data_IF_861615850762
#
_entry.id   IF_861615850762
#
_cell.length_a   1.000
_cell.length_b   1.000
_cell.length_c   1.000
_cell.angle_alpha   90.00
_cell.angle_beta   90.00
_cell.angle_gamma   90.00
#
_symmetry.space_group_name_H-M   'P 1'
#
loop_
_entity.id
_entity.type
_entity.pdbx_description
1 polymer ?
#
# COMPACT_ATOMS: atom_id res chain seq x y z
N UNK A 1 14.34 15.61 13.14
CA UNK A 1 14.00 15.03 14.74
C UNK A 1 14.87 13.70 15.16
N UNK A 2 14.80 12.73 13.80
CA UNK A 2 15.86 11.71 14.78
C UNK A 2 17.38 12.18 14.01
N UNK A 3 17.22 12.63 12.89
CA UNK A 3 18.60 13.44 11.94
C UNK A 3 18.70 14.12 12.91
N UNK A 4 18.35 15.21 13.18
CA UNK A 4 18.65 16.59 14.05
C UNK A 4 19.29 15.92 15.86
N UNK A 5 18.45 14.55 16.35
CA UNK A 5 18.97 14.77 17.55
C UNK A 5 20.48 13.20 17.19
N UNK A 6 21.46 13.24 16.36
CA UNK A 6 22.05 12.55 16.25
C UNK A 6 22.11 11.00 16.28
N UNK A 7 20.98 10.38 16.27
CA UNK A 7 20.75 9.56 16.00
C UNK A 7 20.98 8.52 15.05
N UNK A 8 20.12 9.06 13.79
CA UNK A 8 20.40 8.50 12.42
C UNK A 8 21.09 9.71 11.64
N UNK A 9 21.79 9.52 10.37
CA UNK A 9 22.57 10.30 9.41
C UNK A 9 21.93 9.77 8.21
N UNK A 10 20.52 9.88 7.92
CA UNK A 10 20.05 9.89 6.51
C UNK A 10 19.72 11.12 5.77
N UNK A 11 20.20 10.82 4.77
CA UNK A 11 20.06 12.36 3.65
C UNK A 11 18.22 12.23 3.15
N UNK A 12 17.73 13.51 2.43
CA UNK A 12 16.41 13.64 2.76
C UNK A 12 15.66 12.97 1.65
N UNK A 13 17.00 12.41 0.56
CA UNK A 13 16.06 11.25 -0.24
C UNK A 13 16.39 9.95 -0.07
N UNK A 14 17.34 9.34 0.71
CA UNK A 14 17.31 8.46 1.68
C UNK A 14 15.84 8.14 2.48
N UNK A 15 15.71 9.24 3.40
CA UNK A 15 14.69 9.32 4.73
C UNK A 15 13.32 8.99 3.56
N UNK A 16 12.88 10.20 2.40
CA UNK A 16 12.03 9.41 1.74
C UNK A 16 11.78 7.93 1.07
N UNK A 17 12.68 7.38 0.70
CA UNK A 17 13.27 6.08 0.24
C UNK A 17 12.65 5.13 1.43
N UNK A 18 12.97 5.67 2.62
CA UNK A 18 12.79 4.75 3.88
C UNK A 18 11.09 4.86 4.17
N UNK A 19 10.71 5.84 4.02
CA UNK A 19 8.98 6.49 4.22
C UNK A 19 8.08 5.68 3.45
N UNK A 20 8.81 5.40 2.35
CA UNK A 20 7.69 4.81 1.08
C UNK A 20 7.49 3.48 1.73
N UNK A 21 8.10 2.79 2.72
CA UNK A 21 8.15 1.49 3.13
C UNK A 21 6.65 1.75 3.89
N UNK A 22 6.05 2.57 4.58
CA UNK A 22 4.69 2.52 5.19
C UNK A 22 3.75 2.45 4.27
N UNK A 23 3.66 2.81 3.06
CA UNK A 23 3.12 2.24 1.94
C UNK A 23 2.31 1.06 2.38
N UNK A 24 2.89 0.05 2.57
CA UNK A 24 3.26 -1.35 2.29
C UNK A 24 2.86 -1.84 0.94
N UNK A 25 3.58 -1.26 -0.09
CA UNK A 25 3.52 -1.64 -1.51
C UNK A 25 4.95 -1.84 -2.12
N UNK A 26 4.97 -3.47 -2.04
CA UNK A 26 6.53 -3.67 -2.57
C UNK A 26 7.14 -3.38 -3.97
N UNK A 27 6.22 -3.15 -4.82
CA UNK A 27 6.88 -2.75 -6.40
C UNK A 27 7.55 -1.08 -6.46
N UNK A 28 6.29 0.09 -5.52
CA UNK A 28 6.42 1.29 -6.17
C UNK A 28 7.72 1.12 -4.78
N UNK A 29 7.94 0.50 -3.75
CA UNK A 29 8.81 1.13 -2.92
C UNK A 29 10.39 0.82 -3.69
N UNK A 30 10.70 -0.25 -4.26
CA UNK A 30 11.85 -1.07 -5.06
C UNK A 30 12.02 -0.09 -5.73
N UNK A 31 10.86 0.42 -6.67
CA UNK A 31 10.89 1.78 -8.14
C UNK A 31 11.45 3.02 -7.25
N UNK A 32 10.62 3.86 -5.76
CA UNK A 32 11.41 4.44 -5.47
C UNK A 32 13.14 4.29 -4.94
N UNK A 33 13.01 3.48 -4.54
CA UNK A 33 14.17 2.75 -3.41
C UNK A 33 15.28 3.02 -4.88
N UNK A 34 15.16 2.31 -5.69
CA UNK A 34 15.86 2.60 -7.34
C UNK A 34 15.97 3.58 -7.60
N UNK A 35 15.53 5.08 -7.54
CA UNK A 35 15.78 6.08 -8.33
C UNK A 35 16.57 7.07 -7.13
N UNK A 36 15.66 7.01 -6.22
CA UNK A 36 16.27 7.98 -4.78
C UNK A 36 16.98 7.42 -3.62
N UNK A 37 17.60 6.15 -3.70
CA UNK A 37 18.26 5.62 -2.60
C UNK A 37 18.55 4.02 -3.03
N UNK A 38 19.62 4.08 -4.04
CA UNK A 38 19.66 2.92 -5.02
C UNK A 38 20.79 1.51 -3.78
N UNK A 39 21.32 2.42 -2.72
CA UNK A 39 22.21 1.97 -1.71
C UNK A 39 21.86 1.29 -0.77
N UNK A 40 20.05 1.65 -0.58
CA UNK A 40 19.53 1.17 0.67
C UNK A 40 18.64 -0.01 -0.14
N UNK A 41 18.36 -0.06 -1.52
CA UNK A 41 17.46 -0.81 -1.91
C UNK A 41 16.91 -1.97 -1.49
N UNK A 42 18.27 -2.72 -1.13
CA UNK A 42 18.15 -4.48 -0.47
C UNK A 42 17.23 -4.24 0.84
N UNK A 43 18.11 -3.57 1.70
CA UNK A 43 17.27 -2.97 3.14
C UNK A 43 15.94 -2.77 3.03
N UNK A 44 15.63 -1.34 2.11
CA UNK A 44 14.02 -0.87 2.05
C UNK A 44 13.08 -2.16 1.82
N UNK A 45 13.97 -3.08 0.31
CA UNK A 45 13.44 -3.95 -0.23
C UNK A 45 12.93 -5.20 1.07
N UNK A 46 13.76 -5.34 1.78
CA UNK A 46 13.40 -6.81 2.76
C UNK A 46 12.39 -6.38 3.83
N UNK A 47 12.69 -4.59 4.23
CA UNK A 47 12.07 -4.20 5.15
C UNK A 47 10.48 -4.39 4.75
N UNK A 48 10.05 -4.06 3.41
CA UNK A 48 8.87 -3.83 2.77
C UNK A 48 7.60 -5.13 2.97
N UNK A 49 8.76 -6.24 2.33
CA UNK A 49 7.78 -7.47 2.08
C UNK A 49 7.77 -8.32 3.65
N UNK A 50 8.88 -8.05 4.12
CA UNK A 50 8.63 -8.57 5.84
C UNK A 50 7.76 -7.78 6.31
N UNK A 51 7.42 -6.97 6.55
CA UNK A 51 6.20 -6.22 6.93
C UNK A 51 5.02 -5.90 6.54
N UNK A 52 4.92 -6.34 5.29
CA UNK A 52 3.60 -6.67 4.21
C UNK A 52 3.17 -8.49 4.78
N UNK A 53 3.98 -9.48 5.22
CA UNK A 53 3.80 -10.79 5.67
C UNK A 53 3.51 -10.87 7.32
N UNK A 54 3.34 -9.64 8.00
CA UNK A 54 3.81 -9.01 9.70
C UNK A 54 2.24 -8.33 9.97
N UNK A 55 1.41 -7.96 8.47
CA UNK A 55 0.35 -7.50 8.55
C UNK A 55 -0.84 -7.89 9.64
N UNK A 56 -0.64 -9.52 9.65
CA UNK A 56 -1.89 -10.09 10.42
C UNK A 56 -1.79 -9.81 11.74
N UNK A 57 0.29 -9.64 12.12
CA UNK A 57 0.71 -9.46 13.58
C UNK A 57 0.08 -8.18 13.66
N UNK A 58 0.22 -7.12 13.53
CA UNK A 58 0.69 -5.92 13.64
C UNK A 58 -0.79 -5.01 13.83
N UNK A 59 -1.63 -5.16 12.69
CA UNK A 59 -2.73 -4.57 12.77
C UNK A 59 -3.81 -4.64 13.56
N UNK A 60 -3.80 -6.14 13.88
CA UNK A 60 -4.93 -6.32 14.79
C UNK A 60 -4.95 -5.64 16.08
N UNK A 61 -3.89 -5.54 17.07
CA UNK A 61 -3.77 -4.28 18.29
C UNK A 61 -4.06 -3.23 17.71
N UNK A 62 -3.64 -2.63 17.06
CA UNK A 62 -3.79 -1.15 16.73
C UNK A 62 -5.61 -1.10 16.47
N UNK A 63 -5.86 -2.10 15.65
CA UNK A 63 -7.74 -1.82 15.23
C UNK A 63 -7.92 -1.69 16.93
N UNK A 64 -7.85 -3.00 17.43
CA UNK A 64 -8.11 -3.04 18.73
C UNK A 64 -7.93 -2.00 19.93
N UNK A 65 -7.00 -1.14 19.92
CA UNK A 65 -6.76 -0.34 20.64
C UNK A 65 -7.74 0.90 20.35
N UNK A 66 -8.10 1.21 18.94
CA UNK A 66 -8.51 2.45 18.60
C UNK A 66 -9.87 2.54 18.14
N UNK A 67 -10.43 1.01 18.01
CA UNK A 67 -11.70 1.21 17.47
C UNK A 67 -12.67 0.17 19.17
N UNK A 68 -13.81 0.81 19.05
CA UNK A 68 -14.55 0.28 20.20
C UNK A 68 -15.74 -0.73 19.58
N UNK A 69 -16.04 -1.77 20.59
CA UNK A 69 -17.14 -2.95 20.56
C UNK A 69 -18.15 -2.51 19.22
N UNK A 70 -19.44 -1.28 19.94
CA UNK A 70 -19.90 -1.13 19.03
C UNK A 70 -19.76 -0.46 17.30
N UNK A 71 -18.62 0.57 17.43
CA UNK A 71 -18.12 0.54 15.91
C UNK A 71 -17.63 -0.91 15.19
N UNK A 72 -17.42 -1.74 15.94
CA UNK A 72 -16.67 -2.80 14.73
C UNK A 72 -18.12 -3.49 14.57
N UNK A 73 -19.16 -3.58 15.27
CA UNK A 73 -20.36 -4.02 14.80
C UNK A 73 -20.80 -3.44 13.92
N UNK A 74 -20.43 -2.39 13.65
CA UNK A 74 -21.34 -1.98 12.45
C UNK A 74 -21.54 -2.28 10.97
N UNK A 75 -22.58 -2.51 10.81
CA UNK A 75 -23.20 -3.38 9.31
C UNK A 75 -22.87 -2.62 7.99
N UNK A 76 -21.76 -3.32 6.84
CA UNK A 76 -22.29 -1.96 5.98
C UNK A 76 -23.19 -2.57 4.71
N UNK A 77 -24.09 -1.02 4.39
CA UNK A 77 -24.67 -1.43 3.27
C UNK A 77 -24.09 -1.93 2.04
N UNK A 78 -24.59 -2.98 1.19
CA UNK A 78 -24.37 -3.26 -0.02
C UNK A 78 -23.40 -2.41 -1.07
N UNK A 79 -22.68 -2.65 -1.83
CA UNK A 79 -22.03 -2.10 -2.54
C UNK A 79 -22.89 -2.01 -3.94
N UNK A 80 -22.63 -1.20 -4.34
CA UNK A 80 -23.65 -0.75 -5.89
C UNK A 80 -23.18 -1.39 -6.68
N UNK A 81 -24.29 -1.55 -8.29
CA UNK A 81 -23.97 -2.41 -9.15
C UNK A 81 -23.35 -1.56 -9.77
N UNK A 82 -21.95 -2.22 -10.29
CA UNK A 82 -21.16 -0.77 -11.51
C UNK A 82 -21.16 -1.47 -12.55
N UNK A 83 -21.38 -0.53 -13.79
CA UNK A 83 -21.71 -0.83 -15.11
C UNK A 83 -20.01 -1.18 -15.89
N UNK A 84 -20.09 -2.30 -16.73
CA UNK A 84 -18.93 -2.09 -17.20
C UNK A 84 -18.15 -0.95 -17.95
N UNK A 85 -19.25 -0.27 -18.47
CA UNK A 85 -18.11 1.13 -18.93
C UNK A 85 -17.85 2.33 -18.10
N UNK A 86 -18.28 1.99 -16.43
CA UNK A 86 -17.38 3.01 -16.05
C UNK A 86 -16.16 1.66 -14.89
N UNK A 87 -16.58 0.60 -15.14
CA UNK A 87 -15.40 0.14 -14.69
C UNK A 87 -13.74 0.25 -16.28
N UNK A 88 -13.99 0.31 -17.29
CA UNK A 88 -13.57 0.67 -18.14
C UNK A 88 -13.14 2.06 -18.19
N UNK A 89 -13.99 3.10 -18.05
CA UNK A 89 -13.61 4.47 -17.39
C UNK A 89 -12.70 5.00 -16.61
N UNK A 90 -12.72 3.89 -15.36
CA UNK A 90 -12.19 4.50 -14.44
C UNK A 90 -10.45 4.53 -14.34
N UNK A 91 -10.02 3.70 -14.95
CA UNK A 91 -8.41 3.46 -14.89
C UNK A 91 -8.15 4.86 -16.19
N UNK A 92 -8.62 5.32 -17.22
CA UNK A 92 -8.76 5.81 -17.75
C UNK A 92 -8.44 7.73 -17.17
N UNK A 93 -9.42 7.66 -16.69
CA UNK A 93 -10.10 8.99 -15.85
C UNK A 93 -8.92 9.28 -15.28
N UNK A 94 -8.40 7.89 -14.30
CA UNK A 94 -7.39 8.08 -13.37
C UNK A 94 -6.04 9.06 -14.01
N UNK A 95 -5.93 7.84 -14.80
CA UNK A 95 -4.38 8.10 -15.92
C UNK A 95 -4.49 9.83 -16.30
N UNK A 96 -5.49 10.10 -17.17
CA UNK A 96 -5.84 11.42 -17.50
C UNK A 96 -5.81 12.88 -16.24
N UNK A 97 -5.57 12.08 -14.90
CA UNK A 97 -5.76 13.51 -13.73
C UNK A 97 -4.71 13.02 -13.44
N UNK A 98 -4.05 11.62 -13.64
CA UNK A 98 -2.15 11.61 -13.15
C UNK A 98 -1.56 12.62 -13.78
N UNK A 99 -1.70 12.52 -15.40
CA UNK A 99 -0.68 13.36 -16.34
C UNK A 99 -0.59 14.63 -16.20
N UNK A 100 -2.08 15.18 -15.46
CA UNK A 100 -2.40 16.60 -15.61
C UNK A 100 -1.89 17.00 -14.25
N UNK A 101 -1.84 15.94 -13.45
CA UNK A 101 -1.17 17.17 -11.77
C UNK A 101 -0.57 16.33 -11.50
N UNK A 102 -0.24 15.31 -11.45
CA UNK A 102 1.44 14.60 -10.92
C UNK A 102 1.94 13.82 -11.99
N UNK A 103 3.14 14.32 -13.39
CA UNK A 103 3.21 13.58 -14.23
C UNK A 103 4.51 12.92 -13.46
N UNK A 104 5.20 13.16 -12.85
CA UNK A 104 5.84 11.75 -12.09
C UNK A 104 5.69 11.11 -11.70
N UNK A 105 4.31 10.64 -11.05
CA UNK A 105 3.62 9.13 -10.94
C UNK A 105 3.06 8.71 -12.06
N UNK A 106 3.28 8.83 -13.37
CA UNK A 106 2.39 8.82 -14.74
C UNK A 106 3.06 7.03 -14.63
N UNK A 107 4.88 6.84 -14.44
CA UNK A 107 5.09 5.34 -14.84
C UNK A 107 5.03 4.53 -14.44
N UNK A 108 3.95 5.21 -12.46
CA UNK A 108 3.51 3.76 -11.97
C UNK A 108 2.28 3.47 -12.23
N UNK A 109 1.40 4.75 -12.16
CA UNK A 109 -0.42 4.57 -12.12
C UNK A 109 -0.70 4.36 -13.71
N UNK A 110 0.38 4.75 -14.31
CA UNK A 110 -0.13 4.35 -16.14
C UNK A 110 0.15 3.13 -16.27
N UNK A 111 1.21 2.26 -15.72
CA UNK A 111 1.48 0.84 -15.98
C UNK A 111 0.61 0.12 -14.71
N UNK A 112 0.08 0.49 -13.94
CA UNK A 112 -0.94 0.24 -12.98
C UNK A 112 -2.55 0.19 -14.33
N UNK A 113 -2.87 1.53 -14.33
CA UNK A 113 -4.11 1.65 -14.95
C UNK A 113 -3.85 0.81 -16.43
N UNK A 114 -3.04 0.40 -17.01
CA UNK A 114 -2.75 -0.34 -18.21
C UNK A 114 -2.98 -2.09 -17.84
N UNK A 115 -2.72 -2.20 -16.73
CA UNK A 115 -3.08 -3.54 -16.51
C UNK A 115 -4.75 -3.73 -15.79
N UNK A 116 -5.13 -2.78 -15.14
CA UNK A 116 -6.25 -2.49 -14.99
C UNK A 116 -7.93 -2.52 -16.20
N UNK A 117 -7.12 -1.86 -17.27
CA UNK A 117 -7.78 -1.32 -18.78
C UNK A 117 -7.58 -2.96 -19.38
N UNK A 118 -6.93 -3.37 -19.09
CA UNK A 118 -6.51 -5.52 -20.03
C UNK A 118 -7.38 -5.80 -19.14
N UNK A 119 -7.35 -5.79 -18.04
CA UNK A 119 -8.68 -6.93 -17.19
C UNK A 119 -10.06 -6.59 -17.26
N UNK A 120 -10.22 -5.38 -17.49
CA UNK A 120 -11.39 -4.54 -17.75
C UNK A 120 -11.96 -4.63 -19.01
N UNK A 121 -11.22 -4.45 -20.11
CA UNK A 121 -11.49 -4.13 -21.73
C UNK A 121 -11.98 -5.68 -22.16
N UNK A 122 -11.96 -6.80 -21.15
CA UNK A 122 -13.23 -8.11 -22.44
C UNK A 122 -12.70 -8.36 -23.54
N UNK A 123 -11.77 -7.74 -24.22
CA UNK A 123 -11.40 -7.82 -25.63
C UNK A 123 -9.89 -8.30 -25.81
N UNK A 124 -8.83 -8.28 -24.53
CA UNK A 124 -7.37 -8.95 -24.45
C UNK A 124 -7.47 -9.48 -23.34
N UNK A 125 -7.91 -11.56 -23.09
CA UNK A 125 -7.73 -12.10 -22.08
C UNK A 125 -6.63 -12.85 -22.34
N UNK A 126 -5.99 -13.36 -23.31
CA UNK A 126 -4.65 -13.41 -23.57
C UNK A 126 -3.63 -12.52 -22.98
N UNK A 127 -3.56 -11.46 -23.26
CA UNK A 127 -2.93 -10.42 -23.09
C UNK A 127 -2.79 -10.26 -21.53
N UNK A 128 -3.86 -10.20 -21.02
CA UNK A 128 -4.28 -10.13 -19.22
C UNK A 128 -3.98 -11.33 -18.34
N UNK A 129 -4.65 -12.86 -18.93
CA UNK A 129 -3.83 -13.72 -18.49
C UNK A 129 -2.60 -14.16 -18.67
N UNK A 130 -1.62 -13.88 -19.61
CA UNK A 130 -0.37 -13.65 -20.02
C UNK A 130 0.69 -12.62 -18.38
N UNK A 131 -0.34 -11.66 -18.42
CA UNK A 131 0.25 -10.18 -17.72
C UNK A 131 0.45 -10.84 -16.22
N UNK A 132 -1.07 -11.26 -15.81
CA UNK A 132 -1.24 -11.87 -14.12
C UNK A 132 -0.50 -13.18 -13.81
N UNK A 133 -0.23 -14.05 -14.75
CA UNK A 133 0.42 -15.72 -14.78
C UNK A 133 1.92 -15.26 -15.34
N UNK A 134 2.12 -15.86 -16.48
CA UNK A 134 3.58 -16.00 -16.80
C UNK A 134 4.18 -15.02 -16.82
N UNK A 135 3.86 -13.63 -17.48
CA UNK A 135 4.88 -12.40 -17.28
C UNK A 135 5.35 -12.05 -15.47
N UNK A 136 4.34 -11.82 -14.93
CA UNK A 136 4.84 -11.26 -13.25
C UNK A 136 5.45 -12.66 -13.12
N UNK A 137 5.45 -13.62 -13.16
CA UNK A 137 6.19 -14.86 -12.55
C UNK A 137 7.54 -15.03 -13.31
N UNK A 138 7.65 -14.29 -14.08
CA UNK A 138 9.68 -14.15 -14.83
C UNK A 138 9.91 -13.27 -14.70
N UNK A 139 9.18 -11.44 -14.28
CA UNK A 139 10.04 -10.51 -13.90
C UNK A 139 9.89 -10.70 -12.05
N UNK A 140 8.85 -11.15 -11.69
CA UNK A 140 9.59 -11.48 -10.06
C UNK A 140 10.72 -12.30 -9.73
N UNK A 141 10.75 -13.60 -10.64
CA UNK A 141 12.08 -13.77 -10.57
C UNK A 141 13.11 -13.08 -10.82
N UNK A 142 13.74 -12.25 -11.79
CA UNK A 142 14.59 -11.21 -12.19
C UNK A 142 14.98 -9.98 -11.15
N UNK A 143 13.36 -10.13 -10.40
CA UNK A 143 13.18 -8.70 -9.75
C UNK A 143 13.89 -9.04 -8.46
N UNK A 144 13.84 -10.46 -8.04
CA UNK A 144 13.78 -10.95 -6.56
C UNK A 144 15.46 -11.29 -6.82
N UNK A 145 16.20 -11.96 -7.74
CA UNK A 145 17.53 -11.96 -8.33
C UNK A 145 18.00 -10.85 -7.62
N UNK A 146 17.41 -9.44 -8.64
CA UNK A 146 18.14 -8.68 -8.33
C UNK A 146 18.06 -7.55 -7.27
N UNK A 147 17.01 -7.27 -6.48
CA UNK A 147 17.06 -6.82 -5.39
C UNK A 147 17.82 -7.86 -4.33
N UNK A 148 18.25 -9.33 -4.32
CA UNK A 148 19.14 -10.20 -3.60
C UNK A 148 20.67 -9.86 -4.06
N UNK A 149 20.94 -9.08 -5.43
CA UNK A 149 22.30 -8.87 -5.86
C UNK A 149 22.83 -7.61 -5.13
N UNK A 150 21.88 -6.85 -4.04
CA UNK A 150 22.16 -5.88 -3.62
C UNK A 150 22.21 -6.24 -2.50
N UNK A 151 21.68 -7.03 -1.73
CA UNK A 151 22.11 -7.47 -0.03
C UNK A 151 23.75 -7.87 0.55
N UNK A 152 24.62 -7.42 -0.32
CA UNK A 152 26.28 -7.35 0.31
C UNK A 152 26.02 -7.29 1.75
N UNK A 153 27.02 -8.63 2.69
CA UNK A 153 26.85 -7.86 4.08
C UNK A 153 27.17 -6.65 4.99
N UNK A 154 28.49 -6.47 3.71
CA UNK A 154 28.45 -4.76 3.77
C UNK A 154 27.49 -3.72 4.23
N UNK A 155 26.32 -4.04 2.84
CA UNK A 155 25.11 -3.10 2.54
C UNK A 155 24.21 -3.14 4.01
N UNK A 156 24.30 -4.64 4.05
CA UNK A 156 22.96 -4.75 5.14
C UNK A 156 22.85 -5.10 6.76
N UNK A 157 23.92 -5.58 7.00
CA UNK A 157 24.67 -5.60 8.57
C UNK A 157 25.22 -4.11 8.98
N UNK A 158 24.35 -3.16 8.96
CA UNK A 158 24.99 -1.90 9.16
C UNK A 158 23.63 -1.53 10.19
N UNK A 159 24.12 -0.33 11.12
CA UNK A 159 23.34 0.24 12.00
C UNK A 159 22.08 1.05 11.28
N UNK A 160 22.48 1.12 9.81
CA UNK A 160 21.33 2.22 9.05
C UNK A 160 20.26 1.10 8.81
N UNK A 161 20.48 -0.22 8.75
CA UNK A 161 19.32 -1.16 7.89
C UNK A 161 19.03 -1.63 8.63
N UNK A 162 19.03 -1.71 10.56
CA UNK A 162 18.62 -1.72 11.94
C UNK A 162 17.43 -0.47 11.89
N UNK A 163 17.82 0.70 11.46
CA UNK A 163 16.90 1.48 11.72
C UNK A 163 15.67 2.05 10.23
N UNK A 164 15.82 1.16 9.20
CA UNK A 164 15.21 1.26 8.32
C UNK A 164 14.23 0.15 8.92
N UNK A 165 13.88 -0.68 9.29
CA UNK A 165 13.41 -1.75 10.00
C UNK A 165 12.28 -1.28 11.04
N UNK A 166 13.10 -0.50 11.97
CA UNK A 166 12.35 0.30 13.19
C UNK A 166 11.64 1.46 12.36
N UNK A 167 12.07 2.16 11.95
CA UNK A 167 11.34 3.42 11.13
C UNK A 167 10.18 2.80 9.80
N UNK A 168 10.10 1.95 9.45
CA UNK A 168 9.51 0.80 8.14
C UNK A 168 8.10 0.27 9.43
N UNK A 169 8.49 -0.30 10.13
CA UNK A 169 7.40 -0.94 10.93
C UNK A 169 6.62 0.30 12.02
N UNK A 170 6.98 1.52 12.19
CA UNK A 170 6.99 2.16 13.09
C UNK A 170 5.62 2.94 11.92
N UNK A 171 6.14 3.04 10.72
CA UNK A 171 5.43 3.89 9.69
C UNK A 171 4.22 3.00 8.91
N UNK A 172 4.40 1.56 9.35
CA UNK A 172 3.12 0.60 9.14
C UNK A 172 2.07 1.04 10.20
N UNK A 173 2.59 0.80 11.54
CA UNK A 173 1.40 1.31 12.46
C UNK A 173 1.17 2.27 12.26
N UNK A 174 1.93 3.73 12.13
CA UNK A 174 1.15 4.93 11.93
C UNK A 174 -0.01 4.46 11.42
N UNK A 175 0.39 4.52 9.99
CA UNK A 175 -0.97 4.31 8.32
C UNK A 175 -1.63 3.30 8.86
N UNK A 176 -1.55 2.36 9.78
CA UNK A 176 -2.76 1.22 10.19
C UNK A 176 -4.06 2.79 11.44
N UNK A 177 -2.99 3.51 12.42
CA UNK A 177 -4.03 4.10 12.89
C UNK A 177 -4.66 5.05 12.58
N UNK A 178 -3.41 5.46 11.57
CA UNK A 178 -3.99 6.82 10.85
C UNK A 178 -5.27 6.65 9.84
N UNK A 179 -5.29 5.23 9.46
CA UNK A 179 -6.19 4.75 8.40
C UNK A 179 -7.86 4.52 9.22
N UNK A 180 -7.73 4.03 10.53
CA UNK A 180 -8.75 3.57 11.59
C UNK A 180 -9.12 5.21 12.09
N UNK A 181 -8.33 6.40 12.25
CA UNK A 181 -8.60 7.61 12.81
C UNK A 181 -9.59 8.02 11.43
N UNK A 182 -8.90 8.29 10.15
CA UNK A 182 -9.80 8.72 9.49
C UNK A 182 -11.17 7.83 9.28
N UNK A 183 -11.52 6.99 9.21
CA UNK A 183 -12.87 6.15 9.27
C UNK A 183 -13.69 7.22 10.38
N UNK A 184 -12.73 7.02 11.24
CA UNK A 184 -13.67 7.40 12.48
C UNK A 184 -13.89 8.59 12.62
N UNK A 185 -13.26 10.08 11.76
CA UNK A 185 -13.51 11.27 11.42
C UNK A 185 -14.05 11.47 10.24
N UNK A 186 -14.60 10.51 9.21
CA UNK A 186 -15.62 10.63 8.41
C UNK A 186 -17.18 9.83 8.96
N UNK A 187 -17.22 9.17 9.97
CA UNK A 187 -18.14 9.07 10.91
C UNK A 187 -18.80 10.25 11.09
N UNK A 188 -17.91 11.22 11.68
CA UNK A 188 -18.86 12.55 12.25
C UNK A 188 -19.54 13.31 11.15
N UNK A 189 -18.98 12.85 9.63
CA UNK A 189 -20.03 13.85 8.82
C UNK A 189 -21.24 13.03 7.78
N UNK A 190 -20.68 11.16 7.68
CA UNK A 190 -21.48 11.06 6.85
C UNK A 190 -22.45 10.31 7.78
N UNK A 191 -24.00 10.17 6.71
CA UNK A 191 -25.40 9.59 7.36
C UNK A 191 -24.73 8.18 7.53
N UNK A 192 -24.49 7.40 6.36
CA UNK A 192 -24.22 6.40 6.67
C UNK A 192 -22.43 5.81 7.20
N UNK A 193 -22.79 5.85 8.65
CA UNK A 193 -21.34 5.27 9.57
C UNK A 193 -20.55 4.05 8.42
N UNK A 194 -19.18 4.16 8.07
CA UNK A 194 -18.74 2.99 7.93
C UNK A 194 -17.57 2.28 9.03
N UNK A 195 -17.58 1.12 8.90
CA UNK A 195 -17.03 0.56 9.98
C UNK A 195 -15.68 1.19 10.45
N UNK A 196 -15.27 1.54 11.16
CA UNK A 196 -13.40 1.82 11.36
C UNK A 196 -12.91 0.83 11.01
N UNK A 197 -12.87 -0.88 11.39
CA UNK A 197 -12.07 -1.89 10.77
C UNK A 197 -11.56 -1.17 9.27
N UNK A 198 -12.24 -0.81 8.12
CA UNK A 198 -11.90 -1.25 7.05
C UNK A 198 -10.94 0.33 6.58
N UNK A 199 -10.71 1.11 7.63
CA UNK A 199 -10.13 2.09 7.49
C UNK A 199 -8.53 1.90 7.96
N UNK A 200 -8.48 0.24 8.15
CA UNK A 200 -7.10 0.11 8.59
C UNK A 200 -6.60 -1.13 7.47
N UNK A 201 -7.74 -1.65 6.76
CA UNK A 201 -7.65 -2.23 5.12
C UNK A 201 -7.06 -1.12 3.85
N UNK A 202 -6.92 0.19 4.18
CA UNK A 202 -5.95 1.56 3.59
C UNK A 202 -4.59 0.84 2.67
N UNK A 203 -4.01 -0.09 4.67
CA UNK A 203 -2.71 -0.47 4.55
C UNK A 203 -2.83 -1.01 2.82
N UNK A 204 -2.00 -0.90 2.31
CA UNK A 204 -1.62 -2.00 0.69
C UNK A 204 -1.38 -3.18 0.30
N UNK A 205 -1.58 -3.61 1.53
CA UNK A 205 -0.88 -5.27 1.68
C UNK A 205 -2.24 -5.92 0.86
N UNK A 206 -2.19 -5.97 -0.33
CA UNK A 206 -3.05 -6.89 -0.88
C UNK A 206 -3.04 -8.47 -1.30
N UNK A 207 -4.12 -9.12 -0.87
CA UNK A 207 -5.48 -9.10 -0.66
C UNK A 207 -5.44 -8.98 0.98
N UNK A 208 -4.07 -9.24 2.53
CA UNK A 208 -4.06 -9.47 3.30
C UNK A 208 -4.89 -8.80 4.20
N UNK A 209 -4.47 -7.40 3.84
CA UNK A 209 -5.23 -6.52 4.94
C UNK A 209 -6.32 -6.46 4.86
N UNK A 210 -7.48 -6.57 3.64
CA UNK A 210 -8.69 -6.78 3.72
C UNK A 210 -9.05 -7.70 4.62
N UNK A 211 -8.44 -8.45 4.51
CA UNK A 211 -8.89 -10.04 5.56
C UNK A 211 -8.51 -10.53 6.52
N UNK A 212 -7.35 -9.75 7.13
CA UNK A 212 -7.30 -9.35 8.49
C UNK A 212 -8.47 -8.61 9.13
N UNK A 213 -8.65 -7.34 8.26
CA UNK A 213 -10.00 -6.34 8.88
C UNK A 213 -11.19 -7.46 9.00
N UNK A 214 -11.28 -8.10 7.89
CA UNK A 214 -12.75 -8.92 7.86
C UNK A 214 -12.53 -9.98 8.71
N UNK A 215 -12.01 -10.46 9.35
CA UNK A 215 -11.15 -11.38 9.96
C UNK A 215 -11.85 -10.80 11.84
N UNK A 216 -11.15 -9.88 12.02
CA UNK A 216 -11.28 -9.07 13.14
C UNK A 216 -12.53 -8.22 13.26
N UNK A 217 -13.41 -8.56 11.97
CA UNK A 217 -14.49 -7.84 12.10
C UNK A 217 -15.91 -8.60 12.54
N UNK A 218 -15.45 -10.18 11.63
CA UNK A 218 -16.08 -11.44 12.33
C UNK A 218 -16.13 -12.05 13.61
N UNK A 219 -14.85 -11.60 13.95
CA UNK A 219 -14.61 -11.62 15.70
C UNK A 219 -15.49 -11.11 16.33
N UNK A 220 -15.75 -9.69 16.06
CA UNK A 220 -16.65 -8.60 16.83
C UNK A 220 -18.32 -9.44 16.14
N UNK A 221 -18.58 -9.62 15.17
CA UNK A 221 -20.15 -9.98 14.59
C UNK A 221 -19.84 -11.19 13.64
N UNK A 222 -19.64 -12.70 13.95
CA UNK A 222 -20.06 -13.23 13.04
C UNK A 222 -20.97 -13.43 12.06
N UNK A 223 -22.04 -12.54 11.22
CA UNK A 223 -22.64 -12.29 10.41
C UNK A 223 -22.26 -11.19 9.63
N UNK A 224 -21.07 -10.50 9.88
CA UNK A 224 -20.48 -8.79 9.46
C UNK A 224 -19.31 -9.63 8.72
N UNK A 225 -19.76 -9.91 7.26
CA UNK A 225 -18.75 -9.66 6.33
C UNK A 225 -18.09 -8.33 5.44
N UNK A 226 -16.79 -7.89 6.14
CA UNK A 226 -16.04 -6.78 5.73
C UNK A 226 -15.34 -6.91 3.98
N UNK A 227 -15.22 -8.26 4.00
CA UNK A 227 -13.96 -8.23 3.14
C UNK A 227 -14.11 -7.47 1.63
N UNK A 228 -15.63 -7.55 1.38
CA UNK A 228 -16.07 -7.04 -0.31
C UNK A 228 -15.87 -5.11 -0.10
N UNK A 229 -16.46 -4.75 1.28
CA UNK A 229 -15.98 -3.65 1.27
C UNK A 229 -14.58 -2.93 1.35
N UNK A 230 -13.74 -3.94 2.16
CA UNK A 230 -12.03 -3.50 3.05
C UNK A 230 -11.59 -3.40 2.07
N UNK A 231 -11.82 -3.86 0.63
CA UNK A 231 -11.00 -4.14 -0.66
C UNK A 231 -11.04 -2.29 -1.57
N UNK A 232 -12.05 -2.16 -1.34
CA UNK A 232 -12.59 -0.51 -2.03
C UNK A 232 -11.06 0.41 -1.33
N UNK A 233 -10.86 0.35 0.10
CA UNK A 233 -9.56 1.28 0.78
C UNK A 233 -8.67 0.66 0.30
N UNK A 234 -8.16 -0.52 0.32
CA UNK A 234 -6.99 -1.65 -0.05
C UNK A 234 -6.17 -1.33 -1.38
N UNK A 235 -7.28 -1.10 -2.47
CA UNK A 235 -7.10 -0.99 -3.24
C UNK A 235 -6.66 0.97 -3.35
N UNK A 236 -7.54 1.41 -2.95
CA UNK A 236 -6.91 3.17 -3.13
C UNK A 236 -5.78 3.37 -2.44
N UNK A 237 -5.01 2.82 -1.52
CA UNK A 237 -3.71 2.35 -0.37
C UNK A 237 -2.96 2.39 -1.71
N UNK A 238 -3.23 1.24 -2.78
CA UNK A 238 -2.15 1.31 -3.57
C UNK A 238 -2.35 2.18 -4.62
N UNK A 239 -3.10 3.23 -4.93
CA UNK A 239 -3.09 3.99 -5.91
C UNK A 239 -2.36 5.25 -5.00
N UNK A 240 -2.84 5.40 -3.65
CA UNK A 240 -2.09 6.20 -2.93
C UNK A 240 -0.22 6.34 -2.80
N UNK A 241 0.17 4.62 -2.55
CA UNK A 241 1.21 4.66 -2.39
C UNK A 241 2.35 5.45 -3.47
N UNK A 242 1.63 4.94 -4.84
CA UNK A 242 1.91 5.45 -5.88
C UNK A 242 1.95 7.06 -6.24
N UNK A 243 1.15 7.94 -5.59
CA UNK A 243 0.60 9.07 -5.66
C UNK A 243 1.61 9.47 -4.62
N UNK A 244 1.72 9.37 -3.47
CA UNK A 244 2.85 9.78 -2.67
C UNK A 244 4.21 9.53 -3.19
N UNK A 245 4.46 8.61 -4.03
CA UNK A 245 5.73 7.73 -4.06
C UNK A 245 5.99 8.87 -6.07
N UNK A 246 5.25 9.15 -6.35
CA UNK A 246 5.17 10.71 -7.47
C UNK A 246 5.59 11.66 -6.96
N UNK A 247 4.72 12.09 -5.43
CA UNK A 247 4.99 13.77 -5.22
C UNK A 247 6.83 13.54 -4.81
N UNK A 248 6.99 12.72 -3.90
CA UNK A 248 8.43 12.26 -3.48
C UNK A 248 9.11 12.25 -4.59
N UNK A 249 9.42 11.83 -5.82
CA UNK A 249 10.28 12.10 -7.03
C UNK A 249 10.04 13.35 -7.42
N UNK A 250 8.95 14.22 -7.38
CA UNK A 250 8.81 15.40 -8.07
C UNK A 250 9.84 16.48 -7.47
N UNK A 251 9.39 16.24 -6.13
CA UNK A 251 10.16 17.18 -4.80
C UNK A 251 11.47 16.74 -4.54
N UNK A 252 12.29 15.18 -5.05
CA UNK A 252 13.65 15.32 -4.61
C UNK A 252 14.70 14.67 -5.77
N UNK A 253 13.90 15.07 -7.13
CA UNK A 253 14.54 14.25 -7.67
C UNK A 253 14.47 16.07 -9.52
#
# INVERSE_FOLDING_TARGET
>A
LATDAGLMDFTIQQAAAIGIIGGADGPTSIFIASKLAPELLGAIAVAAYSYMALVPMIQPPIMKLFTNEEERKIVMVQAREVSQAEKIMFPIVVLVLVALCLPSAAPLLGMFCFGNLMKESGVVDRLSDTVQNALINVVTIFLGLGVGSKMSAESFLNFDTLSILILGLTAFCVGTAAGVLMAKCMNLFVTNKVNPLIGSAGVSAVPMAARVSNKVGLEANGQNFLLMHAMGPNVAGVIGSAVAAGVMISFLS
#
